data_IF_663840282714
#
_entry.id   IF_663840282714
#
_cell.length_a   1.000
_cell.length_b   1.000
_cell.length_c   1.000
_cell.angle_alpha   90.00
_cell.angle_beta   90.00
_cell.angle_gamma   90.00
#
_symmetry.space_group_name_H-M   'P 1'
#
loop_
_entity.id
_entity.type
_entity.pdbx_description
1 polymer ?
#
# COMPACT_ATOMS: atom_id res chain seq x y z
N UNK A 1 46.65 -45.64 -36.21
CA UNK A 1 48.35 -46.00 -37.25
C UNK A 1 48.29 -44.29 -37.77
N UNK A 2 49.95 -43.75 -37.55
CA UNK A 2 51.30 -42.48 -37.81
C UNK A 2 50.10 -41.32 -37.29
N UNK A 3 51.08 -40.57 -36.35
CA UNK A 3 52.82 -40.32 -36.39
C UNK A 3 52.41 -38.81 -36.31
N UNK A 4 52.76 -37.91 -35.82
CA UNK A 4 54.67 -37.15 -35.69
C UNK A 4 54.41 -35.93 -36.17
N UNK A 5 55.11 -34.81 -36.56
CA UNK A 5 55.92 -34.58 -35.21
C UNK A 5 56.02 -32.52 -34.99
N UNK A 6 56.39 -32.26 -33.80
CA UNK A 6 57.33 -31.43 -33.36
C UNK A 6 57.65 -30.20 -34.34
N UNK A 7 57.79 -28.83 -34.47
CA UNK A 7 58.99 -27.87 -34.25
C UNK A 7 58.83 -27.05 -33.32
N UNK A 8 59.39 -26.89 -32.17
CA UNK A 8 60.26 -25.43 -32.08
C UNK A 8 60.77 -24.49 -32.55
N UNK A 9 60.62 -23.42 -32.23
CA UNK A 9 62.22 -22.62 -31.94
C UNK A 9 61.60 -20.92 -31.56
N UNK A 10 61.60 -20.41 -30.30
CA UNK A 10 62.86 -19.78 -29.02
C UNK A 10 62.96 -18.17 -29.94
N UNK A 11 62.78 -17.20 -29.78
CA UNK A 11 63.33 -15.84 -29.82
C UNK A 11 63.16 -15.35 -28.33
N UNK A 12 64.33 -14.91 -27.97
CA UNK A 12 63.67 -14.51 -26.67
C UNK A 12 64.55 -12.76 -27.35
N UNK A 13 64.57 -11.78 -26.17
CA UNK A 13 65.16 -10.20 -26.16
C UNK A 13 63.74 -9.66 -25.98
N UNK A 14 63.51 -8.65 -25.15
CA UNK A 14 64.75 -8.02 -24.19
C UNK A 14 64.00 -7.40 -22.66
N UNK A 15 64.59 -7.32 -21.89
CA UNK A 15 64.25 -6.63 -20.18
C UNK A 15 64.74 -4.99 -20.77
N UNK A 16 63.21 -4.37 -19.87
CA UNK A 16 64.01 -2.99 -19.58
C UNK A 16 63.47 -2.77 -17.98
N UNK A 17 64.00 -3.32 -17.27
CA UNK A 17 63.69 -2.72 -15.81
C UNK A 17 64.05 -1.19 -15.85
N UNK A 18 62.20 -0.56 -15.45
CA UNK A 18 62.25 0.52 -14.97
C UNK A 18 61.88 0.45 -13.20
N UNK A 19 62.68 0.67 -12.15
CA UNK A 19 62.84 1.07 -10.69
C UNK A 19 62.46 2.35 -10.83
N UNK A 20 61.32 2.20 -10.52
CA UNK A 20 60.18 3.64 -9.52
C UNK A 20 59.86 3.33 -8.28
N UNK A 21 60.25 4.20 -7.57
CA UNK A 21 60.20 4.64 -5.90
C UNK A 21 58.61 4.25 -5.36
N UNK A 22 59.15 3.91 -4.63
CA UNK A 22 57.91 3.55 -3.05
C UNK A 22 57.87 5.03 -2.53
N UNK A 23 56.94 5.74 -2.91
CA UNK A 23 56.17 6.77 -1.85
C UNK A 23 55.20 6.19 -1.00
N UNK A 24 55.70 6.26 0.37
CA UNK A 24 54.58 5.80 1.16
C UNK A 24 53.28 7.24 1.39
N UNK A 25 52.62 7.14 0.67
CA UNK A 25 50.88 8.09 0.47
C UNK A 25 49.97 7.04 1.68
N UNK A 26 49.74 7.70 2.68
CA UNK A 26 48.77 7.37 4.06
C UNK A 26 47.52 6.18 3.47
N UNK A 27 47.57 6.02 4.11
CA UNK A 27 45.88 5.11 4.53
C UNK A 27 44.72 6.08 4.58
N UNK A 28 44.74 6.52 4.04
CA UNK A 28 43.17 7.08 3.88
C UNK A 28 42.01 6.25 3.81
N UNK A 29 41.14 5.29 5.37
CA UNK A 29 40.56 5.43 5.23
C UNK A 29 39.36 6.02 4.03
N UNK A 30 39.60 5.70 3.12
CA UNK A 30 37.74 6.26 2.59
C UNK A 30 36.38 5.96 3.28
N UNK A 31 36.19 6.41 4.30
CA UNK A 31 34.80 6.13 4.87
C UNK A 31 33.87 7.04 3.55
N UNK A 32 33.24 5.94 2.91
CA UNK A 32 32.61 6.40 1.96
C UNK A 32 31.57 6.86 2.88
N UNK A 33 31.32 8.32 2.51
CA UNK A 33 30.12 8.98 2.44
C UNK A 33 29.42 8.45 1.70
N UNK A 34 27.92 7.58 2.33
CA UNK A 34 27.25 6.58 1.76
C UNK A 34 26.12 7.96 0.56
N UNK A 35 26.26 7.85 -0.46
CA UNK A 35 26.14 8.36 -1.61
C UNK A 35 24.61 8.66 -1.69
N UNK A 36 23.82 9.71 -1.19
CA UNK A 36 22.35 9.75 -1.06
C UNK A 36 21.82 8.96 -1.89
N UNK A 37 21.24 7.81 -1.80
CA UNK A 37 20.15 7.13 -2.51
C UNK A 37 19.27 7.80 -3.83
N UNK A 38 19.74 7.79 -4.48
CA UNK A 38 18.80 8.80 -6.06
C UNK A 38 17.94 8.34 -6.80
N UNK A 39 17.76 6.94 -6.55
CA UNK A 39 17.13 5.86 -7.33
C UNK A 39 16.35 5.57 -6.35
N UNK A 40 15.05 5.50 -6.30
CA UNK A 40 13.97 4.88 -5.19
C UNK A 40 12.90 3.95 -6.04
N UNK A 41 12.81 2.84 -5.72
CA UNK A 41 12.24 2.06 -6.16
C UNK A 41 10.75 1.66 -5.18
N UNK A 42 9.35 1.69 -5.69
CA UNK A 42 8.31 1.43 -5.12
C UNK A 42 7.18 0.45 -5.69
N UNK A 43 6.01 -0.71 -5.18
CA UNK A 43 5.41 -1.03 -5.55
C UNK A 43 4.42 -0.44 -6.06
N UNK A 44 3.73 -1.11 -7.63
CA UNK A 44 2.70 -0.38 -8.01
C UNK A 44 1.50 -1.29 -7.73
N UNK A 45 0.39 -1.14 -7.49
CA UNK A 45 -0.59 -1.99 -7.56
C UNK A 45 -1.59 -1.46 -8.50
N UNK A 46 -3.05 -1.85 -8.78
CA UNK A 46 -4.03 -1.00 -9.39
C UNK A 46 -4.79 -0.41 -8.57
N UNK A 47 -5.44 0.71 -8.66
CA UNK A 47 -5.90 1.43 -7.42
C UNK A 47 -5.04 2.94 -6.97
N UNK A 48 -5.98 3.67 -6.48
CA UNK A 48 -5.54 5.22 -6.51
C UNK A 48 -4.75 5.68 -5.56
N UNK A 49 -3.88 4.64 -4.61
CA UNK A 49 -3.13 5.64 -4.03
C UNK A 49 -1.87 5.74 -4.71
N UNK A 50 -1.37 4.68 -5.65
CA UNK A 50 0.03 4.36 -6.95
C UNK A 50 -0.55 5.67 -7.83
N UNK A 51 -1.70 6.03 -8.04
CA UNK A 51 -2.06 6.96 -9.26
C UNK A 51 -1.92 8.69 -8.65
N UNK A 52 -2.15 8.52 -7.28
CA UNK A 52 -2.32 9.51 -6.24
C UNK A 52 -0.58 10.03 -5.94
N UNK A 53 0.33 9.01 -5.63
CA UNK A 53 2.10 9.09 -5.84
C UNK A 53 1.92 9.55 -6.69
N UNK A 54 1.70 8.88 -8.05
CA UNK A 54 3.00 9.02 -9.23
C UNK A 54 2.31 10.73 -10.12
N UNK A 55 0.77 11.12 -9.63
CA UNK A 55 0.84 12.81 -10.21
C UNK A 55 0.78 13.69 -9.30
N UNK A 56 0.81 13.26 -7.64
CA UNK A 56 1.13 14.42 -6.61
C UNK A 56 2.21 14.82 -6.56
N UNK A 57 3.05 13.28 -5.98
CA UNK A 57 4.37 13.38 -5.06
C UNK A 57 5.28 13.22 -5.35
N UNK A 58 5.14 12.04 -6.79
CA UNK A 58 6.23 11.85 -7.51
C UNK A 58 7.37 12.88 -8.22
N UNK A 59 6.38 14.03 -8.82
CA UNK A 59 7.32 15.10 -9.23
C UNK A 59 7.79 16.16 -8.29
N UNK A 60 7.31 16.05 -6.94
CA UNK A 60 7.80 16.75 -5.88
C UNK A 60 9.93 16.19 -5.86
N UNK A 61 9.24 14.87 -5.93
CA UNK A 61 10.67 14.03 -5.30
C UNK A 61 11.56 14.39 -6.35
N UNK A 62 10.88 14.38 -7.43
CA UNK A 62 11.65 13.85 -9.20
C UNK A 62 12.44 15.76 -8.97
N UNK A 63 11.82 16.66 -8.86
CA UNK A 63 12.24 18.09 -8.49
C UNK A 63 13.56 18.31 -7.19
N UNK A 64 13.73 16.99 -6.60
CA UNK A 64 14.36 17.10 -5.48
C UNK A 64 15.92 16.47 -6.22
N UNK A 65 15.69 15.28 -7.59
CA UNK A 65 16.65 15.04 -8.00
C UNK A 65 16.27 13.59 -8.01
N UNK A 66 15.13 12.59 -7.39
CA UNK A 66 15.49 11.53 -7.25
C UNK A 66 14.78 10.80 -8.98
N UNK A 67 15.32 9.59 -9.47
CA UNK A 67 14.55 9.24 -9.54
C UNK A 67 13.62 7.78 -9.31
N UNK A 68 12.56 7.55 -9.90
CA UNK A 68 11.18 7.15 -9.66
C UNK A 68 11.19 5.28 -10.34
N UNK A 69 11.09 4.39 -9.97
CA UNK A 69 10.93 3.24 -10.25
C UNK A 69 10.02 2.68 -9.93
N UNK A 70 8.90 2.38 -10.53
CA UNK A 70 7.46 1.62 -10.09
C UNK A 70 7.63 0.51 -10.59
N UNK A 71 7.49 -0.87 -9.77
CA UNK A 71 7.41 -2.25 -10.41
C UNK A 71 5.89 -2.78 -9.64
N UNK A 72 5.01 -3.62 -10.78
CA UNK A 72 3.63 -3.77 -10.61
C UNK A 72 3.49 -4.99 -9.65
N UNK A 73 2.62 -4.95 -8.84
CA UNK A 73 2.28 -6.08 -8.01
C UNK A 73 0.65 -6.33 -8.27
N UNK A 74 0.84 -8.03 -8.81
CA UNK A 74 -0.74 -8.05 -8.68
C UNK A 74 -1.93 -8.18 -7.44
N UNK A 75 -0.59 -8.13 -6.24
CA UNK A 75 -1.65 -8.43 -4.82
C UNK A 75 -0.57 -7.83 -3.69
N UNK A 76 -1.82 -7.24 -2.35
CA UNK A 76 -0.74 -6.52 -1.74
C UNK A 76 0.55 -7.05 -0.99
N UNK A 77 0.09 -8.28 -0.66
CA UNK A 77 0.95 -9.48 0.15
C UNK A 77 2.14 -9.30 -0.55
N UNK A 78 2.22 -9.58 -1.90
CA UNK A 78 3.34 -9.88 -3.28
C UNK A 78 3.88 -8.44 -2.88
N UNK A 79 3.51 -7.48 -2.87
CA UNK A 79 4.16 -5.91 -2.63
C UNK A 79 4.76 -5.75 -0.96
N UNK A 80 4.52 -6.56 -0.34
CA UNK A 80 5.33 -6.22 1.05
C UNK A 80 6.18 -7.19 1.23
N UNK A 81 6.45 -8.58 0.20
CA UNK A 81 7.03 -9.56 0.27
C UNK A 81 8.34 -8.84 -0.29
N UNK A 82 8.28 -8.30 -1.68
CA UNK A 82 9.22 -7.18 -2.36
C UNK A 82 9.80 -6.20 -1.56
N UNK A 83 9.04 -5.70 -1.00
CA UNK A 83 9.37 -4.07 0.24
C UNK A 83 10.40 -4.98 1.53
N UNK A 84 9.69 -6.20 2.04
CA UNK A 84 10.83 -6.72 3.14
C UNK A 84 11.89 -7.35 2.93
N UNK A 85 11.96 -7.92 1.48
CA UNK A 85 13.12 -8.55 0.98
C UNK A 85 14.56 -7.04 0.58
N UNK A 86 13.73 -5.72 -0.03
CA UNK A 86 14.26 -5.18 -0.42
C UNK A 86 14.48 -4.58 -1.91
N UNK A 87 13.39 -5.65 -2.54
CA UNK A 87 13.42 -5.27 -3.98
C UNK A 87 12.81 -3.91 -3.92
N UNK A 88 11.82 -3.14 -3.42
CA UNK A 88 11.20 -2.11 -3.42
C UNK A 88 11.81 -1.08 -2.24
N UNK A 89 11.64 -0.28 -2.17
CA UNK A 89 12.17 0.82 -1.03
C UNK A 89 11.34 1.22 -0.17
N UNK A 90 9.62 1.36 -0.75
CA UNK A 90 8.18 1.42 0.13
C UNK A 90 7.24 1.40 -0.72
N UNK A 91 6.30 1.42 -0.23
CA UNK A 91 4.61 1.21 -0.57
C UNK A 91 3.76 1.95 -0.14
N UNK A 92 2.30 2.66 -0.83
CA UNK A 92 1.59 3.96 -0.41
C UNK A 92 0.37 2.83 -0.37
N UNK A 93 0.54 1.67 0.10
CA UNK A 93 -0.83 0.57 -0.56
C UNK A 93 -1.63 0.39 0.56
N UNK A 94 -0.86 0.39 2.03
CA UNK A 94 -1.24 -0.63 2.74
C UNK A 94 -1.83 0.76 4.07
N UNK A 95 -2.84 0.38 5.05
CA UNK A 95 -3.00 0.64 6.53
C UNK A 95 -1.73 0.31 7.23
N UNK A 96 -1.32 0.91 9.26
CA UNK A 96 -1.01 0.16 9.90
C UNK A 96 -1.39 -1.54 10.46
N UNK A 97 -2.59 -1.47 10.36
CA UNK A 97 -2.76 -2.54 10.56
C UNK A 97 -2.53 -3.89 9.57
N UNK A 98 -2.69 -3.58 8.28
CA UNK A 98 -2.14 -4.83 7.71
C UNK A 98 -0.54 -4.81 7.48
N UNK A 99 0.54 -3.94 7.69
CA UNK A 99 1.12 -4.04 7.99
C UNK A 99 1.93 -4.77 9.03
N UNK A 100 1.24 -4.46 10.33
CA UNK A 100 1.39 -5.34 11.46
C UNK A 100 0.72 -6.76 11.45
N UNK A 101 -0.10 -7.22 10.42
CA UNK A 101 -0.11 -8.26 10.11
C UNK A 101 0.76 -9.01 9.53
N UNK A 102 1.43 -8.66 8.33
CA UNK A 102 2.02 -8.83 7.31
C UNK A 102 3.72 -9.43 8.45
N UNK A 103 3.90 -8.47 9.29
CA UNK A 103 5.13 -8.21 10.05
C UNK A 103 5.18 -9.81 11.24
N UNK A 104 4.19 -9.72 11.34
CA UNK A 104 3.62 -11.43 12.72
C UNK A 104 3.46 -11.96 11.40
N UNK A 105 3.13 -12.24 10.52
CA UNK A 105 3.00 -13.61 9.77
C UNK A 105 4.17 -14.22 9.31
N UNK A 106 5.18 -12.99 8.78
CA UNK A 106 6.46 -12.98 7.71
C UNK A 106 7.69 -12.49 8.67
N UNK A 107 7.74 -12.38 9.68
CA UNK A 107 8.86 -12.00 10.41
C UNK A 107 8.88 -10.75 9.58
N UNK A 108 8.13 -9.97 9.27
CA UNK A 108 8.64 -8.93 8.85
C UNK A 108 9.48 -7.04 9.72
N UNK A 109 9.55 -6.75 9.01
CA UNK A 109 9.98 -5.01 9.72
C UNK A 109 9.76 -4.12 9.04
N UNK A 110 8.20 -3.92 8.60
CA UNK A 110 7.73 -3.09 8.01
C UNK A 110 7.45 -2.03 9.27
N UNK A 111 7.57 -0.64 8.30
CA UNK A 111 6.90 0.44 9.67
C UNK A 111 6.46 1.70 8.36
N UNK A 112 5.11 1.82 9.26
CA UNK A 112 4.72 3.49 8.40
C UNK A 112 5.24 3.96 9.23
N UNK A 113 5.84 5.13 8.24
CA UNK A 113 6.60 6.52 8.28
C UNK A 113 5.58 7.85 7.80
N UNK A 114 4.60 7.43 7.68
CA UNK A 114 3.29 9.02 7.05
C UNK A 114 2.39 8.34 6.81
N UNK A 115 0.85 9.21 7.16
CA UNK A 115 -0.18 8.83 7.06
C UNK A 115 -0.72 9.50 5.24
N UNK A 116 -1.12 8.95 4.79
CA UNK A 116 -1.63 9.46 3.33
C UNK A 116 -3.57 9.31 3.51
N UNK A 117 -3.76 10.55 2.26
CA UNK A 117 -5.05 10.43 1.89
C UNK A 117 -6.13 9.19 1.69
N UNK A 118 -6.61 8.71 2.30
CA UNK A 118 -7.63 7.13 2.71
C UNK A 118 -8.58 6.97 2.25
N UNK A 119 -8.97 6.13 1.36
CA UNK A 119 -10.39 5.62 0.77
C UNK A 119 -11.24 4.46 1.19
N UNK A 120 -12.24 5.86 1.85
CA UNK A 120 -13.46 4.66 3.06
C UNK A 120 -13.68 3.26 2.20
N UNK A 121 -14.06 2.22 2.80
CA UNK A 121 -14.28 1.30 2.78
C UNK A 121 -16.26 1.68 3.04
N UNK A 122 -17.05 1.35 1.87
CA UNK A 122 -18.32 1.54 1.68
C UNK A 122 -19.56 0.58 1.19
N UNK A 123 -20.38 0.77 1.66
CA UNK A 123 -21.91 -0.36 1.49
C UNK A 123 -22.54 0.41 0.14
N UNK A 124 -22.34 -0.40 -1.07
CA UNK A 124 -23.18 -0.63 -2.40
C UNK A 124 -24.10 -1.27 -2.12
N UNK A 125 -25.44 -1.14 -3.15
CA UNK A 125 -26.16 -1.70 -3.39
C UNK A 125 -26.47 -1.71 -5.17
N UNK A 126 -26.63 -2.85 -6.04
CA UNK A 126 -27.84 -2.64 -7.00
C UNK A 126 -28.82 -2.58 -7.05
N UNK A 127 -29.52 -3.21 -6.48
CA UNK A 127 -30.71 -3.91 -6.36
C UNK A 127 -31.52 -2.64 -5.03
N UNK A 128 -30.98 -1.57 -4.31
CA UNK A 128 -31.78 -1.43 -3.15
C UNK A 128 -30.86 0.47 -3.11
N UNK A 129 -31.48 1.39 -3.07
CA UNK A 129 -31.42 2.91 -2.83
C UNK A 129 -31.10 2.92 -1.55
N UNK A 130 -31.89 2.44 -0.71
CA UNK A 130 -31.41 3.03 0.69
C UNK A 130 -31.23 1.64 1.67
N UNK A 131 -30.77 2.04 2.73
CA UNK A 131 -30.44 1.26 4.43
C UNK A 131 -32.05 0.79 4.59
N UNK A 132 -33.09 1.43 4.43
CA UNK A 132 -34.40 0.96 5.05
C UNK A 132 -34.87 0.31 4.21
N UNK A 133 -34.56 -0.06 3.26
CA UNK A 133 -35.39 -1.51 2.57
C UNK A 133 -34.59 -2.46 3.45
N UNK A 134 -33.63 -2.80 4.15
CA UNK A 134 -33.27 -3.93 4.93
C UNK A 134 -34.66 -4.57 5.38
N UNK A 135 -35.64 -3.39 6.16
CA UNK A 135 -36.47 -4.26 6.88
C UNK A 135 -37.66 -4.65 6.55
N UNK A 136 -37.54 -4.64 5.04
CA UNK A 136 -38.59 -5.26 3.95
C UNK A 136 -38.32 -6.91 3.53
N UNK A 137 -36.79 -7.17 3.46
CA UNK A 137 -36.34 -8.16 2.98
C UNK A 137 -36.52 -9.14 3.97
N UNK A 138 -36.18 -10.64 3.57
CA UNK A 138 -36.26 -12.05 3.80
C UNK A 138 -34.71 -12.46 3.55
N UNK A 139 -34.46 -12.41 5.01
CA UNK A 139 -32.79 -13.17 4.62
C UNK A 139 -31.76 -12.67 4.10
N UNK A 140 -31.71 -11.10 3.89
CA UNK A 140 -30.95 -10.29 2.86
C UNK A 140 -29.43 -10.79 3.06
N UNK A 141 -29.13 -11.11 1.90
CA UNK A 141 -27.59 -11.39 1.59
C UNK A 141 -26.84 -10.38 1.41
N UNK A 142 -26.13 -10.39 2.22
CA UNK A 142 -24.52 -9.02 2.47
C UNK A 142 -22.88 -9.87 1.77
N UNK A 143 -22.70 -9.26 1.20
CA UNK A 143 -21.03 -9.90 0.55
C UNK A 143 -20.18 -9.03 0.95
N UNK A 144 -19.01 -9.71 1.88
CA UNK A 144 -18.27 -8.65 2.69
C UNK A 144 -16.63 -9.30 2.32
N UNK A 145 -15.78 -8.68 2.33
CA UNK A 145 -14.36 -8.78 1.92
C UNK A 145 -13.79 -10.21 3.22
N UNK A 146 -12.51 -11.04 2.91
CA UNK A 146 -12.89 -12.44 3.76
C UNK A 146 -11.08 -12.44 4.07
N UNK A 147 -10.26 -11.06 3.99
CA UNK A 147 -9.28 -10.65 5.01
C UNK A 147 -9.73 -9.88 5.81
N UNK A 148 -8.69 -10.25 7.01
CA UNK A 148 -8.90 -10.38 8.20
C UNK A 148 -9.21 -8.42 8.03
N UNK A 149 -8.25 -7.79 8.01
CA UNK A 149 -8.39 -6.77 8.32
C UNK A 149 -9.78 -5.42 7.28
N UNK A 150 -10.30 -6.52 6.19
CA UNK A 150 -11.20 -5.58 5.75
C UNK A 150 -12.38 -6.71 5.96
N UNK A 151 -12.59 -7.24 6.34
CA UNK A 151 -13.89 -8.43 6.97
C UNK A 151 -13.97 -7.58 7.85
N UNK A 152 -13.10 -7.42 9.19
CA UNK A 152 -13.72 -6.46 10.12
C UNK A 152 -13.97 -5.08 9.98
N UNK A 153 -13.42 -4.60 8.94
CA UNK A 153 -13.95 -2.90 8.73
C UNK A 153 -15.71 -3.14 8.39
N UNK A 154 -16.08 -4.67 7.38
CA UNK A 154 -17.20 -4.35 7.05
C UNK A 154 -17.97 -5.29 7.95
N UNK A 155 -17.86 -5.30 9.36
CA UNK A 155 -18.22 -5.66 10.15
C UNK A 155 -18.68 -4.46 11.54
N UNK A 156 -17.97 -3.77 11.08
CA UNK A 156 -17.74 -2.61 12.48
C UNK A 156 -18.73 -1.66 11.54
N UNK A 157 -18.43 -1.48 9.84
CA UNK A 157 -19.75 -0.32 8.80
C UNK A 157 -20.56 -1.00 9.40
N UNK A 158 -21.04 -2.32 9.26
CA UNK A 158 -22.71 -3.17 9.40
C UNK A 158 -23.12 -2.83 10.78
N UNK A 159 -22.65 -2.38 11.99
CA UNK A 159 -22.90 -2.40 13.09
C UNK A 159 -23.05 -0.86 13.80
N UNK A 160 -22.00 0.05 12.77
CA UNK A 160 -22.29 1.59 12.70
C UNK A 160 -23.48 2.00 12.22
N UNK A 161 -24.17 1.50 11.37
CA UNK A 161 -25.49 1.60 10.50
C UNK A 161 -26.79 0.76 11.31
N UNK A 162 -26.18 0.14 12.16
CA UNK A 162 -27.08 -0.13 13.25
C UNK A 162 -28.15 -2.11 12.52
N UNK A 163 -27.23 -2.44 11.76
CA UNK A 163 -27.60 -3.48 10.55
C UNK A 163 -27.29 -4.89 11.85
N UNK A 164 -26.32 -4.37 12.48
CA UNK A 164 -25.99 -5.94 13.50
C UNK A 164 -25.20 -5.15 14.30
N UNK A 165 -25.24 -5.70 15.90
CA UNK A 165 -24.44 -5.46 16.90
C UNK A 165 -23.44 -6.59 17.44
N UNK A 166 -22.64 -5.87 17.84
CA UNK A 166 -21.56 -6.32 17.95
C UNK A 166 -21.04 -6.68 19.77
N UNK A 167 -20.46 -8.17 19.96
CA UNK A 167 -20.22 -7.83 21.44
C UNK A 167 -19.56 -7.00 22.27
N UNK A 168 -19.61 -6.96 23.66
CA UNK A 168 -19.45 -5.60 24.06
C UNK A 168 -17.66 -5.96 24.35
N UNK A 169 -16.88 -5.14 24.32
CA UNK A 169 -15.81 -5.02 24.22
C UNK A 169 -14.97 -5.75 22.52
N UNK A 170 -15.28 -5.84 21.57
CA UNK A 170 -15.15 -6.85 21.13
C UNK A 170 -13.64 -5.45 19.92
N UNK A 171 -12.72 -5.58 19.98
CA UNK A 171 -11.48 -4.78 19.09
C UNK A 171 -12.23 -5.07 17.36
N UNK A 172 -12.01 -4.03 17.72
CA UNK A 172 -12.57 -3.05 15.51
C UNK A 172 -11.54 -3.70 14.93
N UNK A 173 -10.45 -3.96 15.42
CA UNK A 173 -9.33 -4.13 13.94
C UNK A 173 -9.50 -5.92 13.72
N UNK A 174 -10.02 -6.65 14.76
CA UNK A 174 -9.99 -8.11 14.45
C UNK A 174 -11.99 -8.79 14.51
N UNK A 175 -12.75 -7.55 14.08
CA UNK A 175 -14.14 -8.29 14.27
C UNK A 175 -14.64 -9.64 12.70
N UNK A 176 -14.89 -10.44 13.32
CA UNK A 176 -15.20 -11.55 12.79
C UNK A 176 -16.99 -11.81 12.56
N UNK A 177 -17.54 -12.85 11.87
CA UNK A 177 -18.48 -12.96 12.19
C UNK A 177 -18.96 -13.42 13.32
N UNK A 178 -17.85 -14.17 14.33
CA UNK A 178 -18.67 -14.91 15.46
C UNK A 178 -18.55 -13.69 16.58
N UNK A 179 -18.16 -12.32 16.40
CA UNK A 179 -18.38 -11.34 17.27
C UNK A 179 -19.81 -10.76 17.60
N UNK A 180 -20.50 -11.58 16.05
CA UNK A 180 -21.51 -10.31 16.18
C UNK A 180 -22.80 -11.21 17.05
N UNK A 181 -23.34 -9.80 18.38
CA UNK A 181 -24.12 -10.69 19.21
C UNK A 181 -25.48 -10.43 18.70
N UNK A 182 -26.11 -9.72 18.05
CA UNK A 182 -27.03 -9.52 17.47
C UNK A 182 -27.62 -9.67 15.65
N UNK A 183 -27.75 -9.75 15.06
CA UNK A 183 -28.44 -10.35 13.74
C UNK A 183 -30.48 -9.78 13.37
N UNK A 184 -30.29 -8.47 13.86
CA UNK A 184 -32.29 -8.50 13.58
C UNK A 184 -33.32 -8.58 12.58
N UNK A 185 -32.08 -8.56 11.54
CA UNK A 185 -32.73 -8.64 9.82
C UNK A 185 -32.24 -10.38 9.46
N UNK A 186 -31.82 -11.03 10.20
CA UNK A 186 -31.22 -12.78 9.45
C UNK A 186 -30.32 -12.36 8.39
N UNK A 187 -29.84 -10.81 8.54
CA UNK A 187 -28.63 -11.31 7.42
C UNK A 187 -28.25 -12.53 7.16
N UNK A 188 -27.64 -13.11 5.82
CA UNK A 188 -27.18 -14.08 5.34
C UNK A 188 -25.53 -13.52 4.57
N UNK A 189 -23.95 -13.98 5.80
CA UNK A 189 -22.97 -13.52 5.36
C UNK A 189 -22.61 -14.07 4.12
N UNK A 190 -21.59 -13.53 3.32
CA UNK A 190 -21.00 -14.23 2.22
C UNK A 190 -19.24 -13.35 2.35
N UNK A 191 -18.72 -14.10 2.82
CA UNK A 191 -17.10 -13.44 2.78
C UNK A 191 -16.62 -14.39 1.80
N UNK A 192 -15.78 -13.48 1.27
CA UNK A 192 -15.38 -13.63 -0.35
C UNK A 192 -14.03 -12.96 -0.30
N UNK A 193 -13.20 -13.11 -1.56
CA UNK A 193 -12.29 -12.02 -2.23
C UNK A 193 -12.84 -10.60 -2.45
N UNK A 194 -12.09 -9.75 -1.78
CA UNK A 194 -12.14 -8.22 -2.32
C UNK A 194 -12.80 -7.99 -3.68
N UNK A 195 -11.57 -8.70 -4.87
CA UNK A 195 -11.53 -8.21 -5.92
C UNK A 195 -12.56 -8.80 -6.77
N UNK A 196 -13.33 -9.76 -6.27
CA UNK A 196 -14.36 -10.92 -6.67
C UNK A 196 -15.91 -9.88 -6.32
N UNK A 197 -16.52 -8.96 -5.79
CA UNK A 197 -17.38 -8.61 -4.85
C UNK A 197 -17.78 -7.45 -5.67
N UNK A 198 -17.03 -6.96 -7.07
CA UNK A 198 -17.92 -6.05 -7.66
C UNK A 198 -18.55 -6.50 -8.95
N UNK A 199 -18.00 -7.98 -8.89
CA UNK A 199 -18.21 -8.97 -10.04
C UNK A 199 -19.66 -9.65 -10.41
N UNK A 200 -19.93 -9.44 -8.82
CA UNK A 200 -21.18 -10.89 -8.18
C UNK A 200 -22.37 -9.55 -7.24
N UNK A 201 -22.02 -8.43 -7.48
CA UNK A 201 -22.85 -7.03 -6.92
C UNK A 201 -24.64 -7.91 -6.62
N UNK A 202 -24.79 -7.76 -8.32
CA UNK A 202 -26.32 -8.19 -8.51
C UNK A 202 -26.84 -9.47 -7.76
N UNK A 203 -25.95 -10.34 -7.29
CA UNK A 203 -26.29 -11.83 -6.63
C UNK A 203 -26.59 -11.30 -5.11
N UNK A 204 -26.30 -9.90 -4.52
CA UNK A 204 -26.55 -9.66 -3.17
C UNK A 204 -27.79 -8.80 -3.32
N UNK A 205 -28.10 -8.53 -2.05
CA UNK A 205 -28.85 -7.75 -2.07
C UNK A 205 -28.21 -6.32 -1.69
N UNK A 206 -26.70 -6.33 -0.74
CA UNK A 206 -25.87 -5.28 -0.34
C UNK A 206 -24.44 -6.11 -0.46
N UNK A 207 -23.58 -5.17 -0.82
CA UNK A 207 -22.15 -5.38 -0.61
C UNK A 207 -21.33 -4.74 -0.18
N UNK A 208 -20.37 -5.08 1.09
CA UNK A 208 -19.35 -4.03 1.51
C UNK A 208 -17.62 -3.74 0.12
N UNK A 209 -17.39 -2.92 0.18
CA UNK A 209 -16.08 -2.81 -1.12
C UNK A 209 -15.41 -2.22 -0.64
N UNK A 210 -14.08 -2.46 -0.30
CA UNK A 210 -12.88 -1.12 0.31
C UNK A 210 -12.99 -0.80 -1.07
N UNK A 211 -12.22 0.71 -0.53
CA UNK A 211 -12.01 1.73 -1.58
C UNK A 211 -11.41 1.62 -2.85
N UNK A 212 -9.83 1.15 -2.41
CA UNK A 212 -9.00 0.78 -3.59
C UNK A 212 -10.28 -0.15 -4.44
N UNK A 213 -11.02 -0.95 -4.42
CA UNK A 213 -11.92 -2.12 -5.16
C UNK A 213 -12.81 -1.18 -5.85
N UNK A 214 -13.22 -0.54 -4.97
CA UNK A 214 -14.28 0.73 -5.64
C UNK A 214 -14.18 1.10 -6.43
N UNK A 215 -12.39 2.21 -6.14
CA UNK A 215 -11.97 2.78 -7.71
C UNK A 215 -11.71 1.81 -8.65
N UNK A 216 -10.76 0.57 -8.68
CA UNK A 216 -10.70 -0.52 -9.63
C UNK A 216 -11.52 -1.27 -10.48
N UNK A 217 -12.67 -0.96 -9.72
CA UNK A 217 -14.01 -1.25 -10.91
C UNK A 217 -14.83 -0.50 -11.46
N UNK A 218 -14.42 0.87 -11.12
CA UNK A 218 -15.14 2.19 -11.77
C UNK A 218 -16.39 2.49 -11.28
N UNK A 219 -16.49 2.04 -9.79
CA UNK A 219 -17.88 2.11 -9.04
C UNK A 219 -17.69 3.60 -8.56
N UNK A 220 -18.82 4.68 -9.11
CA UNK A 220 -19.38 6.02 -8.38
C UNK A 220 -19.23 6.08 -7.12
N UNK A 221 -18.49 6.19 -6.44
CA UNK A 221 -18.66 6.41 -4.70
C UNK A 221 -19.88 7.41 -4.25
N UNK A 222 -20.07 8.15 -5.29
CA UNK A 222 -20.91 8.60 -4.57
C UNK A 222 -22.42 8.13 -4.60
N UNK A 223 -22.34 6.66 -4.81
CA UNK A 223 -23.40 5.70 -5.14
C UNK A 223 -23.85 4.61 -3.81
N UNK A 224 -22.44 5.06 -3.09
CA UNK A 224 -22.51 4.58 -1.56
C UNK A 224 -23.36 4.80 -0.81
N UNK A 225 -24.11 4.06 -0.30
CA UNK A 225 -25.56 3.97 0.84
C UNK A 225 -25.13 4.33 2.11
N UNK A 226 -24.03 3.88 2.35
CA UNK A 226 -22.81 3.90 3.77
C UNK A 226 -21.53 3.65 3.69
N UNK A 227 -20.70 5.03 4.37
CA UNK A 227 -19.41 4.78 4.85
C UNK A 227 -19.08 4.64 5.76
N UNK A 228 -17.53 4.15 5.81
CA UNK A 228 -16.94 3.55 7.21
C UNK A 228 -16.94 4.86 7.94
N UNK A 229 -16.31 4.79 9.21
CA UNK A 229 -15.40 6.05 10.01
C UNK A 229 -14.24 5.52 9.77
N UNK A 230 -13.29 5.68 9.65
CA UNK A 230 -12.25 5.32 9.21
C UNK A 230 -11.68 5.37 10.53
N UNK A 231 -10.88 4.47 11.24
CA UNK A 231 -10.26 4.22 12.26
C UNK A 231 -9.06 4.52 12.33
N UNK A 232 -8.16 4.97 13.21
CA UNK A 232 -6.17 5.60 13.38
C UNK A 232 -5.57 4.42 12.06
N UNK A 233 -5.71 3.35 12.93
CA UNK A 233 -5.08 1.76 12.48
C UNK A 233 -5.39 1.61 10.83
N UNK A 234 -6.61 1.93 10.38
CA UNK A 234 -6.87 1.48 9.20
C UNK A 234 -6.51 2.97 8.12
N UNK A 235 -5.82 3.91 8.48
CA UNK A 235 -5.72 4.80 7.72
C UNK A 235 -4.10 4.52 6.88
N UNK A 236 -4.10 4.70 5.34
CA UNK A 236 -3.19 4.37 4.86
C UNK A 236 -1.99 5.49 4.87
N UNK A 237 -0.99 4.62 4.80
CA UNK A 237 0.29 4.61 5.22
C UNK A 237 1.43 5.08 4.15
N UNK A 238 2.43 5.51 4.08
CA UNK A 238 3.48 5.34 3.64
C UNK A 238 4.08 3.94 3.93
N UNK A 239 4.73 3.23 3.81
CA UNK A 239 5.53 1.86 4.52
C UNK A 239 6.72 1.51 3.68
N UNK A 240 7.83 1.49 4.96
CA UNK A 240 9.09 0.97 4.60
C UNK A 240 9.66 0.10 4.80
N UNK A 241 10.83 -0.01 5.05
CA UNK A 241 11.43 -1.34 6.16
C UNK A 241 11.86 -0.37 7.47
N UNK A 242 11.91 -0.93 8.22
CA UNK A 242 12.35 0.17 9.68
C UNK A 242 13.89 0.61 9.94
N UNK A 243 14.56 -0.26 9.17
CA UNK A 243 16.09 0.33 8.54
C UNK A 243 16.29 1.86 7.64
N UNK A 244 15.54 1.65 6.86
CA UNK A 244 14.84 3.21 5.97
C UNK A 244 14.98 4.15 6.40
N UNK A 245 13.58 3.73 7.67
CA UNK A 245 12.62 5.30 8.12
C UNK A 245 13.17 6.30 8.35
N UNK A 246 14.55 6.67 8.99
CA UNK A 246 15.43 7.95 9.03
C UNK A 246 16.34 8.43 7.92
N UNK A 247 16.21 7.68 6.66
CA UNK A 247 17.23 7.86 5.36
C UNK A 247 16.44 9.37 5.23
N UNK A 248 18.07 9.97 4.79
CA UNK A 248 17.45 11.26 4.03
C UNK A 248 16.06 10.88 2.98
N UNK A 249 16.22 10.03 1.91
CA UNK A 249 14.88 10.17 1.07
C UNK A 249 13.24 9.66 1.70
N UNK A 250 13.41 8.96 2.88
CA UNK A 250 12.28 8.99 3.53
C UNK A 250 11.30 9.88 4.23
N UNK A 251 12.97 11.13 5.36
CA UNK A 251 12.13 12.29 5.31
C UNK A 251 11.75 13.25 4.01
N UNK A 252 12.49 13.25 3.04
CA UNK A 252 11.96 13.71 1.59
C UNK A 252 10.71 13.51 1.21
N UNK A 253 10.14 12.20 1.16
CA UNK A 253 8.73 11.89 0.86
C UNK A 253 7.90 11.92 2.15
N UNK A 254 8.47 11.95 2.70
CA UNK A 254 7.19 11.95 3.75
C UNK A 254 7.03 14.03 3.68
N UNK A 255 8.38 14.65 3.35
CA UNK A 255 7.61 16.00 3.56
C UNK A 255 7.27 16.54 1.99
N UNK A 256 7.31 15.51 1.46
CA UNK A 256 6.48 15.74 -0.18
C UNK A 256 5.17 15.22 0.08
N UNK A 257 4.33 14.35 0.85
CA UNK A 257 3.21 14.47 1.14
C UNK A 257 2.50 15.33 1.86
N UNK A 258 3.31 16.50 2.84
CA UNK A 258 2.75 17.12 3.46
C UNK A 258 3.18 18.35 3.04
N UNK A 259 3.47 18.45 2.09
CA UNK A 259 4.09 19.93 1.25
C UNK A 259 2.90 20.67 0.59
N UNK A 260 2.88 21.25 0.45
CA UNK A 260 2.09 22.82 -0.46
C UNK A 260 1.84 22.04 -1.73
N UNK A 261 2.08 22.28 -2.15
CA UNK A 261 2.16 21.39 -3.67
C UNK A 261 1.22 19.98 -3.68
N UNK A 262 1.62 18.99 -3.09
CA UNK A 262 0.38 18.26 -2.57
C UNK A 262 -0.70 18.85 -2.23
N UNK A 263 -1.38 19.80 -1.11
CA UNK A 263 -2.37 20.01 -0.71
C UNK A 263 -2.98 20.96 -1.68
N UNK A 264 -2.30 21.56 -2.60
CA UNK A 264 -2.71 22.76 -4.25
C UNK A 264 -3.47 21.42 -5.15
N UNK A 265 -1.98 19.69 -4.98
CA UNK A 265 -2.90 19.33 -5.72
C UNK A 265 -4.28 18.28 -5.45
N UNK A 266 -4.59 18.46 -4.28
CA UNK A 266 -5.85 17.50 -3.69
C UNK A 266 -6.80 18.63 -3.84
N UNK A 267 -6.43 19.88 -3.47
CA UNK A 267 -7.88 20.70 -3.58
C UNK A 267 -8.19 21.41 -5.10
N UNK A 268 -7.36 21.14 -6.33
CA UNK A 268 -7.46 21.34 -7.55
C UNK A 268 -8.50 19.85 -8.48
N UNK A 269 -7.87 19.10 -7.47
CA UNK A 269 -8.45 17.61 -8.49
C UNK A 269 -9.67 17.41 -7.96
N UNK A 270 -9.92 17.71 -6.71
CA UNK A 270 -10.65 17.12 -5.68
C UNK A 270 -10.84 15.91 -5.92
N UNK A 271 -10.03 15.11 -5.92
CA UNK A 271 -9.53 13.54 -6.36
C UNK A 271 -10.64 13.12 -6.44
N UNK A 272 -11.17 12.69 -7.98
CA UNK A 272 -12.04 12.02 -8.07
C UNK A 272 -13.36 12.09 -7.06
N UNK A 273 -13.88 13.06 -7.42
CA UNK A 273 -15.31 13.50 -6.58
C UNK A 273 -15.37 13.15 -5.01
N UNK A 274 -14.43 13.29 -4.30
CA UNK A 274 -14.22 13.45 -3.10
C UNK A 274 -14.11 12.10 -2.70
N UNK A 275 -13.29 11.15 -3.34
CA UNK A 275 -13.07 9.57 -3.05
C UNK A 275 -11.89 9.14 -1.92
N UNK A 276 -11.31 10.41 -1.86
CA UNK A 276 -10.12 10.45 -0.28
C UNK A 276 -11.07 11.30 0.54
N UNK A 277 -10.61 10.32 1.83
CA UNK A 277 -11.05 11.08 3.10
C UNK A 277 -9.30 11.42 3.76
N UNK A 278 -9.39 12.98 4.18
CA UNK A 278 -8.06 13.36 4.49
C UNK A 278 -8.05 13.26 6.21
N UNK A 279 -7.28 12.65 7.43
CA UNK A 279 -7.53 12.96 8.56
C UNK A 279 -7.33 14.07 9.11
N UNK A 280 -8.54 14.74 9.73
CA UNK A 280 -8.09 15.82 10.80
C UNK A 280 -6.95 15.98 11.14
N UNK A 281 -6.10 15.51 11.94
CA UNK A 281 -4.64 16.13 12.26
C UNK A 281 -3.48 15.82 11.18
N UNK A 282 -4.30 15.67 9.93
CA UNK A 282 -3.30 15.60 8.81
C UNK A 282 -2.83 17.30 8.54
N UNK A 283 -1.72 17.02 8.45
CA UNK A 283 -1.03 18.83 8.45
C UNK A 283 -0.52 18.86 7.43
N UNK A 284 -0.76 19.93 6.69
CA UNK A 284 0.04 20.32 5.32
C UNK A 284 1.19 21.65 5.75
N UNK A 285 2.49 21.52 5.67
CA UNK A 285 3.47 22.94 5.91
C UNK A 285 3.14 23.34 4.58
N UNK A 286 3.50 24.70 5.01
CA UNK A 286 3.29 26.20 3.81
C UNK A 286 4.75 26.10 3.41
#
# INVERSE_FOLDING_TARGET
>A
MKKISKLLRSAAFAFAVFSVLVAAGCNEKSESKGGEKKILTYSRSQGPYTVLFENAVAPILEAKGYSLKGIDYSELALADDALNSGDVDFNVEQHTAYAESFNKGNNGDLVAITPIPTVPASLFSKNHNSLDEIKSLSNPKVAVPNDPANTARAYVLLAKIGWITLKDGTNPSTVTSEDISSNPYNIEFTEMKSLNIPAVEEDFDYVVITGSIVYNAGIDASTALAKESVLPHLILQVVVKEKNKDSAWAKDLVAAYHSKEFKDYLEKTNFENGLFWIPEDYVFKD
#
